data_IF_674654869665
#
_entry.id   IF_674654869665
#
_cell.length_a   1.000
_cell.length_b   1.000
_cell.length_c   1.000
_cell.angle_alpha   90.00
_cell.angle_beta   90.00
_cell.angle_gamma   90.00
#
_symmetry.space_group_name_H-M   'P 1'
#
loop_
_entity.id
_entity.type
_entity.pdbx_description
1 polymer ?
#
# COMPACT_ATOMS: atom_id res chain seq x y z
N UNK A 1 31.07 -26.99 -26.87
CA UNK A 1 31.01 -26.37 -25.70
C UNK A 1 30.85 -24.46 -25.06
N UNK A 2 31.38 -23.85 -25.78
CA UNK A 2 31.32 -22.41 -26.16
C UNK A 2 29.83 -22.03 -26.38
N UNK A 3 28.95 -22.96 -27.08
CA UNK A 3 27.45 -21.51 -27.01
C UNK A 3 26.87 -22.10 -25.65
N UNK A 4 27.09 -23.60 -24.92
CA UNK A 4 26.22 -23.73 -23.71
C UNK A 4 26.36 -22.83 -22.68
N UNK A 5 27.84 -22.51 -22.84
CA UNK A 5 27.85 -21.14 -21.43
C UNK A 5 27.27 -19.92 -21.68
N UNK A 6 26.96 -19.39 -23.02
CA UNK A 6 26.67 -18.16 -23.45
C UNK A 6 24.90 -18.29 -23.20
N UNK A 7 24.62 -19.80 -23.14
CA UNK A 7 23.18 -19.98 -22.57
C UNK A 7 22.77 -19.79 -20.95
N UNK A 8 23.16 -20.20 -20.48
CA UNK A 8 23.29 -20.25 -18.70
C UNK A 8 23.69 -18.90 -18.34
N UNK A 9 24.49 -18.15 -18.93
CA UNK A 9 24.64 -16.75 -18.84
C UNK A 9 23.69 -15.72 -19.14
N UNK A 10 22.99 -15.88 -20.23
CA UNK A 10 21.83 -15.08 -20.54
C UNK A 10 20.19 -15.80 -19.22
N UNK A 11 20.43 -17.03 -19.28
CA UNK A 11 19.47 -16.80 -18.29
C UNK A 11 19.43 -16.60 -17.02
N UNK A 12 20.63 -16.52 -16.25
CA UNK A 12 21.12 -16.41 -14.61
C UNK A 12 20.75 -14.72 -15.34
N UNK A 13 21.06 -13.82 -16.16
CA UNK A 13 20.87 -12.53 -15.91
C UNK A 13 19.35 -12.15 -16.06
N UNK A 14 18.38 -13.02 -16.30
CA UNK A 14 16.66 -12.71 -16.30
C UNK A 14 16.20 -13.67 -15.04
N UNK A 15 17.10 -14.02 -14.37
CA UNK A 15 16.69 -13.98 -12.77
C UNK A 15 16.99 -12.78 -12.00
N UNK A 16 17.75 -12.08 -12.24
CA UNK A 16 18.71 -10.94 -10.83
C UNK A 16 17.29 -9.50 -11.20
N UNK A 17 16.55 -9.74 -12.15
CA UNK A 17 15.28 -8.57 -12.06
C UNK A 17 14.39 -8.68 -11.05
N UNK A 18 14.17 -9.45 -9.78
CA UNK A 18 13.63 -9.15 -8.73
C UNK A 18 14.47 -8.25 -8.01
N UNK A 19 13.78 -7.15 -8.41
CA UNK A 19 14.00 -5.88 -7.75
C UNK A 19 13.61 -5.99 -6.38
N UNK A 20 14.67 -5.86 -5.58
CA UNK A 20 14.61 -5.13 -3.84
C UNK A 20 13.74 -4.12 -3.88
N UNK A 21 12.76 -4.63 -3.07
CA UNK A 21 11.35 -3.97 -2.85
C UNK A 21 11.80 -2.67 -1.83
N UNK A 22 11.90 -1.25 -2.52
CA UNK A 22 11.86 -0.17 -2.43
C UNK A 22 11.23 -0.03 -1.97
N UNK A 23 10.87 0.73 -0.43
CA UNK A 23 10.12 1.20 0.25
C UNK A 23 9.53 2.26 -0.52
N UNK A 24 7.94 1.74 -1.01
CA UNK A 24 7.35 2.72 -1.84
C UNK A 24 6.65 3.79 -1.18
N UNK A 25 5.41 3.64 0.38
CA UNK A 25 5.51 4.88 0.72
C UNK A 25 6.06 5.10 2.11
N UNK A 26 5.98 6.23 2.61
CA UNK A 26 6.47 6.32 3.90
C UNK A 26 5.72 7.53 4.49
N UNK A 27 5.54 7.18 5.99
CA UNK A 27 4.15 8.00 7.03
C UNK A 27 5.65 8.73 7.60
N UNK A 28 4.65 10.20 7.01
CA UNK A 28 5.17 11.17 7.36
C UNK A 28 4.55 11.76 9.13
N UNK A 29 4.74 13.05 9.19
CA UNK A 29 3.63 13.80 10.42
C UNK A 29 2.70 14.61 9.49
N UNK A 30 2.71 14.68 7.45
CA UNK A 30 1.86 15.63 7.29
C UNK A 30 1.14 13.99 6.19
N UNK A 31 1.25 12.89 6.85
CA UNK A 31 0.66 11.92 6.24
C UNK A 31 1.87 10.91 4.99
N UNK A 32 1.27 9.84 4.27
CA UNK A 32 2.22 8.96 3.65
C UNK A 32 2.75 10.19 2.17
N UNK A 33 3.84 9.86 1.89
CA UNK A 33 4.68 10.40 0.80
C UNK A 33 4.81 9.24 0.25
N UNK A 34 5.68 9.51 -1.18
CA UNK A 34 6.40 8.58 -1.80
C UNK A 34 7.48 8.81 -1.41
N UNK A 35 8.68 7.77 -0.42
CA UNK A 35 9.90 7.33 0.07
C UNK A 35 11.12 8.07 -1.10
N UNK A 36 10.62 7.16 -2.35
CA UNK A 36 11.44 8.04 -3.56
C UNK A 36 11.60 9.41 -3.83
N UNK A 37 10.73 10.35 -3.74
CA UNK A 37 10.10 11.41 -4.04
C UNK A 37 9.29 11.88 -3.08
N UNK A 38 10.04 12.37 -2.00
CA UNK A 38 8.88 12.97 -1.09
C UNK A 38 8.30 14.71 -1.20
N UNK A 39 8.17 14.95 -2.47
CA UNK A 39 7.19 16.00 -3.57
C UNK A 39 5.92 15.48 -3.77
N UNK A 40 6.02 13.99 -4.00
CA UNK A 40 4.65 13.00 -4.40
C UNK A 40 4.00 12.76 -3.64
N UNK A 41 2.94 12.58 -3.48
CA UNK A 41 1.55 11.60 -2.87
C UNK A 41 1.14 10.81 -3.32
N UNK A 42 1.43 10.00 -4.92
CA UNK A 42 1.48 8.38 -5.09
C UNK A 42 2.67 8.11 -5.90
N UNK A 43 2.70 6.63 -6.33
CA UNK A 43 3.37 6.15 -6.65
C UNK A 43 3.17 5.64 -8.50
N UNK A 44 3.89 5.53 -9.30
CA UNK A 44 2.90 4.37 -10.72
C UNK A 44 3.91 3.44 -10.63
N UNK A 45 3.30 2.84 -11.38
CA UNK A 45 3.50 1.07 -11.87
C UNK A 45 3.12 0.55 -13.04
N UNK A 46 4.11 0.39 -14.16
CA UNK A 46 4.29 0.17 -15.14
C UNK A 46 3.69 -1.49 -15.57
N UNK A 47 2.94 -0.97 -16.51
CA UNK A 47 2.29 -2.32 -17.25
C UNK A 47 2.16 -2.65 -18.78
N UNK A 48 3.66 -2.82 -19.40
CA UNK A 48 3.60 -2.59 -20.64
C UNK A 48 2.57 -3.51 -21.83
N UNK A 49 2.06 -2.72 -22.67
CA UNK A 49 1.35 -4.01 -23.60
C UNK A 49 -0.12 -3.90 -22.62
N UNK A 50 -0.73 -3.16 -21.65
CA UNK A 50 -1.89 -3.52 -20.98
C UNK A 50 -2.97 -2.61 -21.08
N UNK A 51 -4.22 -2.27 -21.79
CA UNK A 51 -5.18 -1.52 -21.86
C UNK A 51 -5.52 -0.68 -20.60
N UNK A 52 -5.77 0.29 -20.44
CA UNK A 52 -6.83 0.92 -19.08
C UNK A 52 -7.58 0.02 -18.81
N UNK A 53 -8.50 -0.50 -19.51
CA UNK A 53 -9.57 -1.52 -19.03
C UNK A 53 -9.82 -3.01 -18.82
N UNK A 54 -8.05 -3.12 -19.05
CA UNK A 54 -7.77 -4.56 -18.79
C UNK A 54 -7.38 -4.51 -17.18
N UNK A 55 -6.37 -3.37 -16.71
CA UNK A 55 -6.16 -2.96 -15.42
C UNK A 55 -6.92 -2.73 -14.78
N UNK A 56 -7.76 -2.03 -15.04
CA UNK A 56 -9.09 -1.59 -14.25
C UNK A 56 -9.63 -3.16 -13.73
N UNK A 57 -10.47 -3.76 -14.86
CA UNK A 57 -10.75 -5.49 -14.97
C UNK A 57 -10.08 -6.14 -13.55
N UNK A 58 -8.85 -6.56 -13.88
CA UNK A 58 -7.66 -7.53 -13.21
C UNK A 58 -8.08 -7.10 -12.13
N UNK A 59 -7.68 -5.62 -11.73
CA UNK A 59 -7.30 -5.02 -10.05
C UNK A 59 -8.51 -4.95 -9.69
N UNK A 60 -10.02 -5.09 -10.72
CA UNK A 60 -11.31 -4.80 -9.49
C UNK A 60 -11.33 -7.10 -9.38
N UNK A 61 -11.14 -7.18 -10.17
CA UNK A 61 -10.99 -9.05 -9.86
C UNK A 61 -10.25 -9.64 -8.60
N UNK A 62 -9.02 -8.68 -8.73
CA UNK A 62 -8.15 -9.04 -7.62
C UNK A 62 -8.69 -8.39 -5.60
N UNK A 63 -8.95 -7.10 -6.09
CA UNK A 63 -9.58 -6.40 -4.79
C UNK A 63 -10.57 -7.28 -4.73
N UNK A 64 -11.66 -7.92 -5.58
CA UNK A 64 -13.09 -8.34 -5.10
C UNK A 64 -12.66 -9.91 -4.37
N UNK A 65 -11.63 -10.30 -4.56
CA UNK A 65 -10.79 -11.78 -3.82
C UNK A 65 -10.68 -11.13 -2.46
N UNK A 66 -10.02 -10.31 -2.54
CA UNK A 66 -9.31 -9.64 -0.68
C UNK A 66 -10.27 -9.49 0.22
N UNK A 67 -11.36 -8.91 -0.25
CA UNK A 67 -12.53 -8.41 0.31
C UNK A 67 -14.09 -9.46 0.72
N UNK A 68 -14.42 -9.67 2.34
CA UNK A 68 -15.07 -10.44 2.50
C UNK A 68 -16.69 -9.60 1.49
N UNK A 69 -16.69 -8.40 1.82
CA UNK A 69 -17.98 -7.57 1.54
C UNK A 69 -17.59 -6.13 0.16
N UNK A 70 -16.83 -6.97 -0.87
CA UNK A 70 -16.28 -5.78 -1.28
C UNK A 70 -16.83 -4.62 -2.20
N UNK A 71 -18.43 -4.96 -2.06
CA UNK A 71 -19.29 -3.98 -2.29
C UNK A 71 -19.03 -2.49 -1.17
N UNK A 72 -19.40 -2.57 -0.29
CA UNK A 72 -18.97 -1.89 1.26
C UNK A 72 -17.51 -1.30 1.41
N UNK A 73 -16.95 -1.39 0.58
CA UNK A 73 -15.22 -1.09 0.93
C UNK A 73 -14.68 -0.84 -0.24
N UNK A 74 -15.31 -0.91 -1.70
CA UNK A 74 -15.00 -0.61 -2.62
C UNK A 74 -16.19 0.35 -3.44
N UNK A 75 -15.61 1.93 -3.79
CA UNK A 75 -16.16 2.70 -4.80
C UNK A 75 -15.36 3.09 -6.31
N UNK A 76 -16.23 2.82 -6.89
CA UNK A 76 -15.61 2.64 -8.49
C UNK A 76 -16.01 3.99 -9.61
N UNK A 77 -15.09 4.22 -10.44
CA UNK A 77 -15.12 5.11 -11.53
C UNK A 77 -15.09 4.13 -12.80
N UNK A 78 -15.95 3.53 -12.95
CA UNK A 78 -16.27 2.71 -14.47
C UNK A 78 -14.56 2.65 -15.26
N UNK A 79 -13.63 1.88 -15.39
CA UNK A 79 -12.09 2.32 -16.08
C UNK A 79 -11.26 3.22 -15.79
N UNK A 80 -11.43 4.41 -14.92
CA UNK A 80 -11.22 5.57 -14.30
C UNK A 80 -10.36 5.40 -12.86
N UNK A 81 -11.25 4.65 -12.18
CA UNK A 81 -10.63 4.86 -10.54
C UNK A 81 -11.57 3.64 -9.38
N UNK A 82 -10.43 3.17 -8.67
CA UNK A 82 -11.43 2.37 -7.48
C UNK A 82 -10.68 2.98 -6.73
N UNK A 83 -11.59 3.29 -5.37
CA UNK A 83 -11.17 3.87 -3.88
C UNK A 83 -11.67 2.82 -3.17
N UNK A 84 -10.35 2.20 -2.16
CA UNK A 84 -11.05 1.43 -0.99
C UNK A 84 -11.03 2.01 0.06
N UNK A 85 -11.95 1.87 1.06
CA UNK A 85 -12.04 2.27 1.78
C UNK A 85 -12.01 1.09 3.22
N UNK A 86 -11.12 0.75 3.20
CA UNK A 86 -11.27 -0.52 4.30
C UNK A 86 -10.31 0.13 5.95
N UNK A 87 -10.88 -1.15 6.84
CA UNK A 87 -9.90 -1.22 8.11
C UNK A 87 -9.23 -2.73 7.94
N UNK A 88 -8.14 -2.33 8.64
CA UNK A 88 -6.75 -3.67 8.56
C UNK A 88 -7.19 -3.43 10.37
N UNK A 89 -7.49 -4.45 10.80
CA UNK A 89 -7.23 -4.90 12.05
C UNK A 89 -5.90 -5.98 12.41
N UNK A 90 -5.03 -5.41 13.45
CA UNK A 90 -3.89 -5.58 14.20
C UNK A 90 -2.50 -5.33 14.41
N UNK A 91 -2.69 -3.84 13.79
CA UNK A 91 -1.32 -2.99 13.47
C UNK A 91 -0.97 -3.03 15.11
N UNK A 92 0.50 -4.16 15.60
CA UNK A 92 1.18 -3.66 16.80
C UNK A 92 1.72 -2.56 17.35
N UNK A 93 1.34 -2.20 18.04
CA UNK A 93 2.05 -0.83 18.83
C UNK A 93 2.47 -0.88 19.77
N UNK A 94 3.84 -0.85 20.06
CA UNK A 94 5.02 -1.04 21.30
C UNK A 94 4.37 -0.94 22.45
N UNK A 95 4.17 -1.30 23.51
CA UNK A 95 3.80 -1.18 24.77
C UNK A 95 2.58 -1.19 25.11
N UNK A 96 1.77 -1.98 24.44
CA UNK A 96 0.31 -2.14 24.14
C UNK A 96 0.30 -3.93 24.03
N UNK A 97 -0.93 -3.98 24.96
CA UNK A 97 -0.97 -5.81 24.84
C UNK A 97 -2.24 -5.62 24.16
N UNK A 98 -2.26 -4.62 23.50
CA UNK A 98 -3.89 -4.06 22.92
C UNK A 98 -3.69 -4.46 21.27
N UNK A 99 -5.25 -4.79 20.21
CA UNK A 99 -4.99 -4.75 19.13
C UNK A 99 -5.33 -3.05 18.87
N UNK A 100 -4.56 -2.69 17.57
CA UNK A 100 -5.55 -1.47 16.68
C UNK A 100 -5.70 -1.60 15.41
N UNK A 101 -6.97 -1.04 15.13
CA UNK A 101 -7.59 -1.05 14.19
C UNK A 101 -7.17 0.39 13.07
N UNK A 102 -6.81 -0.15 12.09
CA UNK A 102 -6.47 0.95 11.34
C UNK A 102 -7.64 1.27 9.86
N UNK A 103 -7.93 2.31 9.82
CA UNK A 103 -9.09 2.72 9.20
C UNK A 103 -8.62 3.59 8.14
N UNK A 104 -8.71 3.39 6.65
CA UNK A 104 -7.57 4.21 5.48
C UNK A 104 -8.21 3.97 4.00
N UNK A 105 -8.37 5.07 3.52
CA UNK A 105 -8.61 5.05 2.16
C UNK A 105 -7.37 5.48 1.33
N UNK A 106 -7.78 4.42 0.33
CA UNK A 106 -6.78 4.44 -1.02
C UNK A 106 -7.15 3.95 -2.04
N UNK A 107 -6.57 5.57 -2.91
CA UNK A 107 -7.20 5.03 -4.44
C UNK A 107 -6.15 4.68 -5.50
N UNK A 108 -7.09 4.27 -6.50
CA UNK A 108 -5.76 3.59 -7.85
C UNK A 108 -6.56 4.25 -8.89
N UNK A 109 -6.18 4.86 -9.88
CA UNK A 109 -6.34 5.40 -11.02
C UNK A 109 -5.39 4.67 -12.37
N UNK A 110 -6.31 4.73 -13.38
CA UNK A 110 -5.60 3.64 -14.56
C UNK A 110 -5.81 4.53 -15.44
N UNK A 111 -4.36 4.17 -16.23
CA UNK A 111 -4.06 4.67 -17.52
C UNK A 111 -4.02 3.18 -18.77
N UNK A 112 -3.63 3.80 -19.66
CA UNK A 112 -3.35 2.34 -20.95
C UNK A 112 -1.69 2.40 -20.18
N UNK A 113 -1.16 1.29 -20.08
CA UNK A 113 0.17 0.42 -20.18
C UNK A 113 0.71 0.98 -18.21
N UNK A 114 -0.36 1.41 -17.91
CA UNK A 114 0.30 1.98 -16.13
C UNK A 114 -0.72 2.28 -15.25
N UNK A 115 -0.54 2.28 -13.73
CA UNK A 115 -1.62 2.44 -12.81
C UNK A 115 -0.99 3.67 -11.72
N UNK A 116 -1.61 4.33 -11.32
CA UNK A 116 -1.09 5.36 -10.43
C UNK A 116 -1.80 4.95 -8.87
N UNK A 117 -1.46 4.82 -7.84
CA UNK A 117 -1.41 4.43 -6.71
C UNK A 117 -1.49 5.87 -5.58
N UNK A 118 -2.94 6.16 -5.58
CA UNK A 118 -2.44 7.41 -4.15
C UNK A 118 -1.51 6.97 -3.04
N UNK A 119 -1.42 7.61 -2.42
CA UNK A 119 -0.86 7.82 -0.80
C UNK A 119 -1.86 7.84 -0.34
N UNK A 120 -1.82 6.41 0.85
CA UNK A 120 -3.42 5.86 1.31
C UNK A 120 -3.63 7.04 2.56
N UNK A 121 -4.46 7.77 2.85
CA UNK A 121 -4.74 8.34 3.65
C UNK A 121 -5.56 7.41 5.14
N UNK A 122 -4.82 7.54 6.26
CA UNK A 122 -5.14 7.30 7.38
C UNK A 122 -6.14 8.04 7.99
N UNK A 123 -7.75 7.64 7.99
CA UNK A 123 -8.65 8.11 8.86
C UNK A 123 -8.78 8.39 10.61
N UNK A 124 -8.45 7.28 10.65
CA UNK A 124 -8.14 6.70 12.43
C UNK A 124 -7.14 5.24 12.58
N UNK A 125 -6.78 5.14 13.65
CA UNK A 125 -6.34 4.52 14.06
C UNK A 125 -7.05 3.84 16.11
N UNK A 126 -7.65 2.72 15.91
CA UNK A 126 -8.65 2.96 17.45
C UNK A 126 -7.51 1.36 17.86
N UNK A 127 -7.59 1.80 19.56
CA UNK A 127 -7.17 0.45 20.40
C UNK A 127 -8.12 -0.01 20.58
N UNK A 128 -8.50 -1.78 20.81
CA UNK A 128 -8.99 -2.38 21.70
C UNK A 128 -8.36 -3.12 22.32
N UNK A 129 -9.44 -3.36 24.13
CA UNK A 129 -10.46 -3.18 24.11
C UNK A 129 -10.25 -1.78 25.11
N UNK A 130 -9.31 -1.09 24.98
CA UNK A 130 -9.46 0.16 25.44
C UNK A 130 -9.70 1.41 24.11
N UNK A 131 -10.77 2.27 24.05
CA UNK A 131 -10.95 3.17 22.91
C UNK A 131 -9.74 4.49 22.46
N UNK A 132 -8.80 4.03 23.07
CA UNK A 132 -7.92 4.79 22.69
C UNK A 132 -7.53 4.95 21.18
N UNK A 133 -7.23 6.37 20.61
CA UNK A 133 -7.10 6.59 19.10
C UNK A 133 -5.43 6.98 19.21
N UNK A 134 -4.73 6.65 18.46
CA UNK A 134 -3.60 7.02 17.84
C UNK A 134 -3.16 8.28 16.76
N UNK A 135 -2.92 9.42 16.94
CA UNK A 135 -3.32 10.34 16.28
C UNK A 135 -1.61 10.06 15.45
N UNK A 136 -1.61 10.43 14.18
CA UNK A 136 -0.49 10.70 13.35
C UNK A 136 0.27 11.83 13.50
N UNK A 137 -0.57 12.59 13.36
CA UNK A 137 0.91 13.86 14.32
C UNK A 137 0.10 14.99 14.60
N UNK A 138 0.46 16.02 14.95
CA UNK A 138 -0.59 17.53 15.10
C UNK A 138 -2.07 17.84 15.80
N UNK A 139 -2.13 17.40 16.74
CA UNK A 139 -3.37 17.58 17.56
C UNK A 139 -2.79 18.72 18.80
N UNK A 140 -3.28 19.12 19.19
CA UNK A 140 -3.08 20.23 20.46
C UNK A 140 -3.03 19.24 21.40
N UNK A 141 -1.61 19.19 22.46
CA UNK A 141 -1.21 17.81 22.97
C UNK A 141 -1.64 17.98 24.61
N UNK A 142 -3.51 18.26 24.04
CA UNK A 142 -3.95 18.12 25.78
C UNK A 142 -4.86 16.71 25.86
N UNK A 143 -5.59 16.41 24.93
CA UNK A 143 -6.23 15.16 24.66
C UNK A 143 -5.82 13.68 24.20
N UNK A 144 -4.57 13.27 23.73
CA UNK A 144 -4.29 11.96 23.49
C UNK A 144 -2.73 11.81 23.72
N UNK A 145 -2.35 11.71 24.43
CA UNK A 145 -1.27 10.93 24.83
C UNK A 145 -0.06 10.40 24.20
N UNK A 146 -0.35 9.99 22.83
CA UNK A 146 -0.61 8.50 21.65
C UNK A 146 -0.32 9.27 20.37
N UNK A 147 0.63 10.24 20.36
CA UNK A 147 0.97 10.54 18.31
C UNK A 147 2.21 9.62 18.28
N UNK A 148 2.35 9.41 16.68
CA UNK A 148 3.49 8.82 15.67
C UNK A 148 4.09 9.45 16.48
N UNK A 149 4.00 11.10 15.67
CA UNK A 149 5.00 12.19 15.97
C UNK A 149 4.47 13.10 17.21
N UNK A 150 5.31 13.99 17.26
CA UNK A 150 5.09 15.21 18.11
C UNK A 150 4.94 16.16 17.45
N UNK A 151 4.12 16.90 17.97
CA UNK A 151 3.52 18.72 17.46
C UNK A 151 4.84 19.41 16.58
N UNK A 152 5.76 18.87 16.88
CA UNK A 152 7.32 19.23 16.42
C UNK A 152 7.75 18.58 14.83
N UNK A 153 7.10 17.28 14.89
CA UNK A 153 7.68 16.20 13.65
C UNK A 153 8.36 15.16 14.08
N UNK A 154 8.90 15.27 15.25
CA UNK A 154 9.62 14.34 15.93
C UNK A 154 9.05 13.08 16.39
N UNK A 155 9.67 11.97 15.96
CA UNK A 155 8.99 10.27 15.87
C UNK A 155 8.81 10.37 17.11
N UNK A 156 8.11 9.58 17.79
CA UNK A 156 7.82 8.89 18.56
C UNK A 156 7.09 7.45 19.08
N UNK A 157 6.92 6.79 18.02
CA UNK A 157 6.54 5.75 17.96
C UNK A 157 6.90 5.10 17.13
N UNK A 158 8.33 5.13 16.91
CA UNK A 158 9.24 4.33 15.61
C UNK A 158 8.37 2.70 15.24
N UNK A 159 7.70 1.90 16.17
CA UNK A 159 7.91 0.93 16.54
C UNK A 159 6.68 0.54 15.06
N UNK A 160 5.87 1.51 15.43
CA UNK A 160 4.37 1.62 15.01
C UNK A 160 4.45 2.36 13.74
N UNK A 161 5.03 2.89 13.50
CA UNK A 161 5.46 3.64 12.04
C UNK A 161 6.11 2.50 11.47
N UNK A 162 6.84 1.45 11.73
CA UNK A 162 7.01 1.08 10.76
C UNK A 162 6.42 -0.48 10.09
N UNK A 163 5.27 -0.60 11.21
CA UNK A 163 4.45 -1.82 10.98
C UNK A 163 3.67 -1.54 10.01
N UNK A 164 3.14 0.20 10.04
CA UNK A 164 1.88 0.73 9.29
C UNK A 164 3.10 0.88 7.94
N UNK A 165 4.10 1.45 7.86
CA UNK A 165 5.11 1.31 6.49
C UNK A 165 5.07 0.12 5.85
N UNK A 166 4.91 -1.08 6.85
CA UNK A 166 5.83 -2.17 5.95
C UNK A 166 3.92 -2.73 5.41
N UNK A 167 3.01 -2.71 6.12
CA UNK A 167 1.82 -2.77 6.01
C UNK A 167 1.13 -2.68 4.51
N UNK A 168 1.28 -1.05 3.92
CA UNK A 168 1.03 -0.65 2.85
C UNK A 168 2.05 -1.22 1.74
N UNK A 169 3.41 -1.18 2.36
CA UNK A 169 3.99 -2.03 1.20
C UNK A 169 4.03 -3.24 1.01
N UNK A 170 3.50 -3.86 1.37
CA UNK A 170 3.29 -5.51 1.57
C UNK A 170 1.67 -5.34 0.73
N UNK A 171 1.08 -4.31 1.04
CA UNK A 171 -0.30 -4.12 0.33
C UNK A 171 -0.22 -3.95 -1.11
N UNK A 172 0.91 -3.06 -1.53
CA UNK A 172 1.44 -2.86 -2.94
C UNK A 172 1.98 -4.07 -3.39
N UNK A 173 2.82 -4.46 -3.10
CA UNK A 173 3.20 -5.53 -3.72
C UNK A 173 2.42 -6.95 -3.93
N UNK A 174 1.42 -7.38 -3.09
CA UNK A 174 0.55 -7.92 -3.45
C UNK A 174 -0.57 -7.64 -4.41
N UNK A 175 -0.99 -6.39 -4.43
CA UNK A 175 -1.49 -5.79 -5.51
C UNK A 175 -1.04 -6.37 -6.79
N UNK A 176 0.21 -6.07 -7.06
CA UNK A 176 0.89 -5.97 -8.30
C UNK A 176 0.65 -7.33 -8.87
N UNK A 177 1.46 -8.56 -7.89
CA UNK A 177 1.30 -9.30 -7.99
C UNK A 177 -0.30 -10.13 -8.58
N UNK A 178 -1.22 -9.96 -7.65
CA UNK A 178 -2.46 -10.26 -8.27
C UNK A 178 -2.93 -9.73 -9.11
N UNK A 179 -2.58 -8.01 -10.06
CA UNK A 179 -2.79 -8.31 -11.22
C UNK A 179 -2.08 -9.25 -12.42
N UNK A 180 -1.10 -9.39 -12.13
CA UNK A 180 0.22 -9.96 -12.92
C UNK A 180 -0.59 -11.47 -13.16
N UNK A 181 -0.96 -11.71 -12.18
CA UNK A 181 -1.00 -13.58 -12.06
C UNK A 181 -3.10 -13.47 -13.03
N UNK A 182 -3.31 -12.14 -13.33
CA UNK A 182 -4.62 -12.53 -13.76
C UNK A 182 -4.07 -12.14 -15.20
N UNK A 183 -3.19 -12.26 -15.70
CA UNK A 183 -2.41 -12.54 -17.30
C UNK A 183 -2.74 -14.01 -17.69
N UNK A 184 -2.50 -14.90 -16.41
CA UNK A 184 -2.77 -16.21 -16.83
C UNK A 184 -3.79 -16.93 -16.73
N UNK A 185 -5.35 -16.12 -16.17
CA UNK A 185 -6.50 -16.63 -16.46
C UNK A 185 -6.95 -16.40 -17.79
N UNK A 186 -6.72 -16.48 -18.95
CA UNK A 186 -7.49 -16.85 -19.97
C UNK A 186 -8.66 -18.21 -19.94
N UNK A 187 -9.30 -17.74 -20.09
CA UNK A 187 -10.17 -18.61 -19.91
C UNK A 187 -10.72 -18.93 -21.22
#
# INVERSE_FOLDING_TARGET
MKNTLLLFVLVACSLASYSQTKAIFELTPKGFVNKSDTTLNYIIQDYPGISKQDLYKRTLKYLSKQFTSPKDVLSLVENESITINAVEDRVPVKGYSGRFTLNYTLTIEFKDNKLRIMAPSINRIYGYPVRDVIEIGILPAAQYNRSIFTDKGILKLDTTKRVIDLSFQAWVIKLATGIEEGKSANW
#
